data_IF_340774944753
#
_entry.id   IF_340774944753
#
_cell.length_a   1.000
_cell.length_b   1.000
_cell.length_c   1.000
_cell.angle_alpha   90.00
_cell.angle_beta   90.00
_cell.angle_gamma   90.00
#
_symmetry.space_group_name_H-M   'P 1'
#
loop_
_entity.id
_entity.type
_entity.pdbx_description
1 polymer ?
#
# COMPACT_ATOMS: atom_id res chain seq x y z
N UNK A 1 10.33 18.13 17.07
CA UNK A 1 9.79 19.00 18.31
C UNK A 1 8.80 19.01 18.80
N UNK A 2 7.88 17.46 19.70
CA UNK A 2 6.66 17.55 20.27
C UNK A 2 7.08 18.47 21.84
N UNK A 3 7.21 19.46 21.57
CA UNK A 3 7.47 20.39 22.30
C UNK A 3 5.90 20.78 22.98
N UNK A 4 5.50 19.80 24.46
CA UNK A 4 3.89 20.00 24.91
C UNK A 4 3.07 19.24 25.48
N UNK A 5 3.64 17.54 25.13
CA UNK A 5 3.02 16.35 25.71
C UNK A 5 3.66 15.94 26.27
N UNK A 6 3.83 15.31 27.85
CA UNK A 6 3.97 14.26 28.77
C UNK A 6 4.77 13.15 27.39
N UNK A 7 6.05 12.86 28.07
CA UNK A 7 7.18 12.15 27.31
C UNK A 7 6.32 10.10 27.30
N UNK A 8 5.24 10.20 28.15
CA UNK A 8 4.26 8.74 27.88
C UNK A 8 3.02 8.71 27.01
N UNK A 9 2.90 9.71 26.82
CA UNK A 9 1.91 10.25 25.63
C UNK A 9 2.42 9.89 24.63
N UNK A 10 3.47 10.53 24.26
CA UNK A 10 4.38 10.63 23.24
C UNK A 10 4.69 9.18 23.10
N UNK A 11 4.96 8.36 23.54
CA UNK A 11 5.30 6.86 23.41
C UNK A 11 4.18 5.97 23.01
N UNK A 12 3.02 6.44 23.67
CA UNK A 12 1.60 5.66 23.19
C UNK A 12 1.81 6.24 22.27
N UNK A 13 1.47 7.41 21.56
CA UNK A 13 1.44 7.93 20.36
C UNK A 13 2.17 7.24 19.19
N UNK A 14 3.45 7.48 19.43
CA UNK A 14 4.45 7.04 18.63
C UNK A 14 4.30 4.91 18.39
N UNK A 15 3.76 4.00 19.57
CA UNK A 15 3.49 3.34 19.80
C UNK A 15 2.12 2.29 18.94
N UNK A 16 1.43 3.57 19.14
CA UNK A 16 0.13 3.67 18.01
C UNK A 16 0.49 3.27 16.55
N UNK A 17 1.04 4.32 16.27
CA UNK A 17 1.62 4.82 15.03
C UNK A 17 2.14 3.35 14.30
N UNK A 18 3.08 2.81 15.11
CA UNK A 18 4.14 1.73 14.95
C UNK A 18 2.61 0.48 14.94
N UNK A 19 2.12 0.25 15.46
CA UNK A 19 0.96 -1.09 15.45
C UNK A 19 0.01 -0.71 14.13
N UNK A 20 -0.36 0.82 13.58
CA UNK A 20 -1.02 0.94 12.77
C UNK A 20 -0.23 0.60 11.26
N UNK A 21 0.79 1.06 11.52
CA UNK A 21 2.02 0.32 9.50
C UNK A 21 2.26 -0.85 9.91
N UNK A 22 2.25 -1.42 11.29
CA UNK A 22 2.23 -2.77 11.05
C UNK A 22 0.80 -3.41 10.13
N UNK A 23 -0.20 -3.30 10.54
CA UNK A 23 -1.42 -3.60 10.31
C UNK A 23 -1.54 -3.16 8.67
N UNK A 24 -0.55 -2.34 8.02
CA UNK A 24 -1.26 -2.01 7.04
C UNK A 24 0.09 -2.77 6.17
N UNK A 25 1.51 -2.59 6.37
CA UNK A 25 2.44 -2.98 5.87
C UNK A 25 2.90 -4.71 6.05
N UNK A 26 2.36 -5.57 7.07
CA UNK A 26 2.17 -6.49 7.48
C UNK A 26 1.25 -7.79 6.91
N UNK A 27 1.40 -8.31 5.85
CA UNK A 27 0.46 -9.78 5.69
C UNK A 27 0.22 -10.31 6.84
N UNK A 28 0.44 -10.81 8.26
CA UNK A 28 0.65 -11.64 8.62
C UNK A 28 -0.36 -10.58 9.75
N UNK A 29 -0.49 -8.88 9.91
CA UNK A 29 -1.31 -8.33 10.90
C UNK A 29 -2.26 -7.51 9.90
N UNK A 30 -2.69 -7.91 8.37
CA UNK A 30 -3.25 -7.17 7.76
C UNK A 30 -4.84 -7.81 8.14
N UNK A 31 -5.76 -7.56 7.85
CA UNK A 31 -7.06 -8.04 8.22
C UNK A 31 -7.50 -8.96 6.90
N UNK A 32 -8.15 -10.13 7.08
CA UNK A 32 -8.80 -10.62 6.32
C UNK A 32 -9.44 -10.51 5.23
N UNK A 33 -9.44 -10.44 3.92
CA UNK A 33 -10.06 -9.37 3.16
C UNK A 33 -11.75 -10.48 2.83
N UNK A 34 -11.63 -11.51 3.12
CA UNK A 34 -13.13 -12.05 3.31
C UNK A 34 -13.90 -12.41 4.31
N UNK A 35 -12.91 -11.90 6.00
CA UNK A 35 -13.49 -11.81 7.04
C UNK A 35 -12.28 -10.81 7.82
N UNK A 36 -13.09 -9.30 7.50
CA UNK A 36 -12.08 -8.77 8.33
C UNK A 36 -12.00 -8.49 9.62
N UNK A 37 -12.65 -9.35 10.61
CA UNK A 37 -12.76 -9.56 11.91
C UNK A 37 -11.22 -10.52 12.36
N UNK A 38 -10.75 -11.03 11.12
CA UNK A 38 -9.43 -11.85 11.36
C UNK A 38 -8.22 -11.53 10.67
N UNK A 39 -7.51 -11.47 11.32
CA UNK A 39 -5.75 -10.77 10.93
C UNK A 39 -5.52 -12.30 10.05
N UNK A 40 -5.01 -12.16 9.05
CA UNK A 40 -4.68 -13.49 8.00
C UNK A 40 -3.61 -14.40 8.45
N UNK A 41 -2.23 -13.85 9.81
CA UNK A 41 -2.01 -14.22 10.47
C UNK A 41 -2.11 -15.94 11.95
N UNK A 42 -3.51 -15.03 12.04
CA UNK A 42 -4.38 -15.62 12.98
C UNK A 42 -5.31 -16.50 12.22
N UNK A 43 -5.60 -16.70 11.24
CA UNK A 43 -6.42 -17.27 10.12
C UNK A 43 -5.22 -18.28 10.13
N UNK A 44 -4.41 -18.29 9.79
CA UNK A 44 -3.13 -19.47 9.17
C UNK A 44 -2.98 -19.69 10.65
N UNK A 45 -2.38 -19.65 11.53
CA UNK A 45 -2.65 -20.26 12.98
C UNK A 45 -3.51 -21.14 13.50
N UNK A 46 -4.62 -20.89 13.35
CA UNK A 46 -6.15 -21.59 13.40
C UNK A 46 -6.27 -22.60 12.48
N UNK A 47 -5.78 -22.62 11.15
CA UNK A 47 -5.66 -23.40 10.13
C UNK A 47 -4.32 -24.92 10.49
N UNK A 48 -3.23 -24.25 11.37
CA UNK A 48 -1.84 -24.84 11.86
C UNK A 48 -0.87 -25.09 11.04
N UNK A 49 -1.11 -24.04 10.25
CA UNK A 49 0.19 -22.87 9.09
C UNK A 49 0.63 -22.22 9.40
N UNK A 50 1.86 -22.02 8.70
CA UNK A 50 2.53 -21.20 8.91
C UNK A 50 2.81 -20.18 7.86
N UNK A 51 3.07 -18.77 7.79
CA UNK A 51 3.13 -18.19 6.26
C UNK A 51 4.99 -17.84 6.70
N UNK A 52 5.49 -18.31 5.63
CA UNK A 52 6.97 -18.23 5.77
C UNK A 52 7.44 -17.43 4.77
N UNK A 53 6.78 -17.39 3.42
CA UNK A 53 7.17 -16.02 2.40
C UNK A 53 5.82 -16.50 1.48
N UNK A 54 6.23 -14.68 0.91
CA UNK A 54 4.94 -14.57 -0.61
C UNK A 54 5.99 -13.81 -1.34
N UNK A 55 5.33 -13.73 -2.40
CA UNK A 55 5.64 -12.94 -3.44
C UNK A 55 4.66 -12.29 -4.24
N UNK A 56 4.59 -10.97 -4.52
CA UNK A 56 3.40 -9.97 -5.25
C UNK A 56 4.14 -9.96 -6.76
N UNK A 57 3.35 -10.25 -7.45
CA UNK A 57 3.82 -9.79 -8.97
C UNK A 57 2.77 -8.45 -9.39
N UNK A 58 2.97 -7.25 -10.33
CA UNK A 58 1.94 -6.82 -10.47
C UNK A 58 2.84 -5.68 -11.51
N UNK A 59 1.36 -6.14 -12.78
CA UNK A 59 2.19 -5.63 -14.00
C UNK A 59 2.16 -4.30 -14.18
N UNK A 60 3.39 -3.66 -14.53
CA UNK A 60 3.97 -2.54 -14.70
C UNK A 60 4.22 -1.85 -13.39
N UNK A 61 4.34 -2.84 -12.12
CA UNK A 61 5.59 -2.24 -11.44
C UNK A 61 6.99 -1.89 -11.19
N UNK A 62 6.72 -0.07 -10.79
CA UNK A 62 8.22 0.42 -11.14
C UNK A 62 8.62 1.03 -12.44
N UNK A 63 6.98 0.91 -13.70
CA UNK A 63 6.89 1.64 -14.85
C UNK A 63 6.07 2.68 -14.53
N UNK A 64 7.07 3.99 -14.84
CA UNK A 64 5.94 5.38 -15.35
C UNK A 64 5.15 5.38 -16.61
N UNK A 65 3.80 5.24 -16.27
CA UNK A 65 2.76 5.24 -17.59
C UNK A 65 2.96 6.37 -17.58
N UNK A 66 3.39 7.14 -19.09
CA UNK A 66 3.53 8.05 -19.77
C UNK A 66 1.60 8.21 -19.99
N UNK A 67 1.37 9.89 -19.87
CA UNK A 67 0.36 10.23 -19.40
C UNK A 67 0.10 10.80 -21.12
N UNK A 68 -0.17 9.91 -22.45
CA UNK A 68 -0.72 10.42 -23.43
C UNK A 68 -1.72 11.03 -23.49
N UNK A 69 -1.89 12.40 -24.27
CA UNK A 69 -3.34 12.95 -24.52
C UNK A 69 -3.15 12.57 -25.79
N UNK A 70 -4.41 11.72 -26.38
CA UNK A 70 -4.83 11.16 -27.74
C UNK A 70 -5.03 12.99 -28.16
N UNK A 71 -6.03 13.48 -27.71
CA UNK A 71 -6.37 15.05 -28.47
C UNK A 71 -5.14 15.56 -29.12
N UNK A 72 -4.39 15.97 -28.57
CA UNK A 72 -2.69 16.49 -28.54
C UNK A 72 -1.71 15.91 -29.73
N UNK A 73 -2.01 14.41 -29.67
CA UNK A 73 -1.44 13.59 -30.92
C UNK A 73 -2.30 13.63 -32.28
N UNK A 74 -3.19 13.96 -31.65
CA UNK A 74 -4.17 13.89 -33.44
C UNK A 74 -4.07 15.25 -34.03
N UNK A 75 -4.34 16.52 -33.16
CA UNK A 75 -3.79 17.65 -33.41
C UNK A 75 -2.00 17.81 -34.10
N UNK A 76 -1.43 17.48 -33.41
CA UNK A 76 -0.10 17.33 -34.16
C UNK A 76 -0.01 16.54 -35.22
N UNK A 77 -0.79 15.48 -35.34
CA UNK A 77 -0.54 14.77 -36.73
C UNK A 77 -1.37 15.90 -38.28
N UNK A 78 -2.80 16.25 -37.40
CA UNK A 78 -2.99 17.13 -38.45
C UNK A 78 -2.63 18.60 -38.69
N UNK A 79 -1.68 19.04 -38.02
CA UNK A 79 -1.11 20.46 -38.11
C UNK A 79 -0.03 20.04 -39.03
N UNK A 80 1.02 18.46 -39.06
CA UNK A 80 2.18 18.19 -39.47
C UNK A 80 1.38 17.48 -41.10
N UNK A 81 0.50 17.60 -41.11
CA UNK A 81 -0.63 17.11 -42.61
C UNK A 81 -0.90 18.47 -43.11
N UNK A 82 -0.57 19.54 -42.55
CA UNK A 82 -1.53 20.65 -43.34
C UNK A 82 -0.07 21.52 -43.97
N UNK A 83 1.06 21.06 -43.84
CA UNK A 83 2.57 22.11 -43.88
C UNK A 83 2.87 20.86 -45.38
#
# INVERSE_FOLDING_TARGET
KEKGKPAEIVEKMVGGRITKFLAEASLVEQAFVKNPEVKVGDLAKKAGAEIVSFTYFKVGDGIEKPIDNFADEVAAQLAAAKQ
#
